data_IF_369260037692
#
_entry.id   IF_369260037692
#
_cell.length_a   1.000
_cell.length_b   1.000
_cell.length_c   1.000
_cell.angle_alpha   90.00
_cell.angle_beta   90.00
_cell.angle_gamma   90.00
#
_symmetry.space_group_name_H-M   'P 1'
#
loop_
_entity.id
_entity.type
_entity.pdbx_description
1 polymer ?
#
# COMPACT_ATOMS: atom_id res chain seq x y z
N UNK A 1 20.35 22.66 11.02
CA UNK A 1 20.17 21.38 10.91
C UNK A 1 20.34 20.90 9.46
N UNK A 2 21.52 20.28 9.44
CA UNK A 2 21.95 19.57 8.13
C UNK A 2 20.71 18.43 7.98
N UNK A 3 19.55 18.52 7.40
CA UNK A 3 18.20 17.48 7.01
C UNK A 3 18.73 17.20 5.74
N UNK A 4 18.89 15.34 5.70
CA UNK A 4 19.35 14.64 4.57
C UNK A 4 17.27 13.97 4.60
N UNK A 5 17.15 13.89 3.20
CA UNK A 5 16.48 13.07 2.64
C UNK A 5 16.47 12.34 1.95
N UNK A 6 15.84 11.03 1.65
CA UNK A 6 16.16 9.66 1.58
C UNK A 6 16.26 10.26 -0.47
N UNK A 7 15.55 11.33 -0.50
CA UNK A 7 15.58 11.58 -2.33
C UNK A 7 16.80 11.89 -2.20
N UNK A 8 17.44 12.89 -1.45
CA UNK A 8 18.65 13.70 -2.12
C UNK A 8 19.81 12.37 -1.42
N UNK A 9 20.11 11.65 -0.51
CA UNK A 9 20.99 10.90 -0.19
C UNK A 9 21.32 9.97 -1.58
N UNK A 10 22.91 10.08 -1.74
CA UNK A 10 23.85 9.69 -2.17
C UNK A 10 23.99 7.94 -1.37
N UNK A 11 22.94 7.21 -2.16
CA UNK A 11 23.01 5.47 -1.76
C UNK A 11 23.98 5.48 -1.78
N UNK A 12 25.03 5.37 -3.08
CA UNK A 12 26.52 5.20 -2.88
C UNK A 12 27.35 4.71 -2.47
N UNK A 13 27.19 6.42 -1.18
CA UNK A 13 28.08 6.48 -0.19
C UNK A 13 27.95 5.28 1.42
N UNK A 14 27.05 4.42 0.93
CA UNK A 14 26.71 3.79 2.02
C UNK A 14 27.10 2.12 1.79
N UNK A 15 28.15 1.43 2.41
CA UNK A 15 28.35 0.20 2.58
C UNK A 15 27.95 -0.85 3.80
N UNK A 16 26.43 -0.52 3.79
CA UNK A 16 26.04 -1.06 4.96
C UNK A 16 24.39 -1.15 4.99
N UNK A 17 23.51 -1.98 5.11
CA UNK A 17 22.35 -2.19 4.93
C UNK A 17 21.43 -1.00 4.77
N UNK A 18 21.94 -0.05 4.88
CA UNK A 18 21.74 1.68 4.57
C UNK A 18 21.46 1.78 3.30
N UNK A 19 22.29 0.97 2.45
CA UNK A 19 22.58 1.19 0.88
C UNK A 19 21.16 0.56 0.57
N UNK A 20 20.54 -0.12 0.67
CA UNK A 20 19.34 -0.83 0.78
C UNK A 20 18.12 0.11 0.93
N UNK A 21 17.94 0.49 2.38
CA UNK A 21 17.15 0.99 2.42
C UNK A 21 17.33 2.68 1.72
N UNK A 22 17.74 3.19 1.58
CA UNK A 22 17.89 4.52 0.88
C UNK A 22 17.60 4.09 -0.91
N UNK A 23 18.24 2.77 -1.06
CA UNK A 23 17.62 2.43 -2.22
C UNK A 23 16.25 2.43 -3.32
N UNK A 24 15.22 1.74 -1.72
CA UNK A 24 14.77 1.21 -2.11
C UNK A 24 13.26 2.51 -1.41
N UNK A 25 13.51 2.96 -0.63
CA UNK A 25 13.14 4.40 -0.37
C UNK A 25 12.80 5.19 -1.99
N UNK A 26 13.86 5.71 -2.40
CA UNK A 26 14.09 6.56 -3.54
C UNK A 26 12.99 6.26 -4.53
N UNK A 27 13.00 4.84 -4.85
CA UNK A 27 11.91 4.31 -5.91
C UNK A 27 10.49 3.71 -4.74
N UNK A 28 10.16 3.80 -3.76
CA UNK A 28 9.25 2.86 -3.13
C UNK A 28 7.45 3.38 -3.29
N UNK A 29 7.51 5.00 -3.35
CA UNK A 29 6.12 5.30 -3.49
C UNK A 29 6.10 5.17 -5.46
N UNK A 30 6.53 4.38 -5.98
CA UNK A 30 6.47 4.68 -7.23
C UNK A 30 6.58 3.02 -7.79
N UNK A 31 5.42 2.40 -8.37
CA UNK A 31 5.23 0.78 -8.20
C UNK A 31 5.91 0.59 -9.28
N UNK A 32 5.73 1.20 -10.52
CA UNK A 32 6.31 0.61 -11.68
C UNK A 32 8.25 0.93 -11.38
N UNK A 33 8.99 1.97 -10.90
CA UNK A 33 10.39 2.37 -10.74
C UNK A 33 10.38 0.77 -9.05
N UNK A 34 9.55 0.67 -8.43
CA UNK A 34 9.56 -0.46 -7.58
C UNK A 34 9.86 -2.01 -8.45
N UNK A 35 9.01 -2.16 -8.95
CA UNK A 35 8.94 -3.41 -9.79
C UNK A 35 10.25 -3.23 -10.64
N UNK A 36 10.66 -2.79 -10.97
CA UNK A 36 11.75 -3.11 -12.28
C UNK A 36 13.20 -2.81 -11.23
N UNK A 37 13.30 -2.27 -10.41
CA UNK A 37 14.56 -2.53 -9.17
C UNK A 37 14.21 -3.86 -8.98
N UNK A 38 12.93 -4.21 -8.00
CA UNK A 38 13.18 -5.81 -7.53
C UNK A 38 13.80 -6.74 -9.04
N UNK A 39 12.84 -6.39 -10.05
CA UNK A 39 13.34 -7.61 -11.20
C UNK A 39 14.92 -7.20 -11.48
N UNK A 40 15.21 -6.12 -11.62
CA UNK A 40 16.98 -5.70 -12.43
C UNK A 40 17.52 -6.28 -11.29
N UNK A 41 17.64 -5.87 -9.69
CA UNK A 41 18.51 -6.64 -8.79
C UNK A 41 17.98 -7.81 -7.93
N UNK A 42 17.04 -8.87 -8.61
CA UNK A 42 16.05 -9.70 -8.05
C UNK A 42 17.41 -10.67 -7.39
N UNK A 43 18.19 -11.44 -7.76
CA UNK A 43 19.18 -12.50 -6.99
C UNK A 43 19.35 -11.73 -5.66
N UNK A 44 19.99 -11.13 -5.59
CA UNK A 44 20.66 -9.43 -4.45
C UNK A 44 19.24 -9.34 -3.43
N UNK A 45 18.31 -8.74 -3.57
CA UNK A 45 16.49 -9.06 -2.76
C UNK A 45 16.50 -9.89 -2.20
N UNK A 46 16.49 -11.22 -3.13
CA UNK A 46 16.23 -12.57 -2.60
C UNK A 46 17.26 -12.99 -1.20
N UNK A 47 18.25 -12.05 -1.19
CA UNK A 47 19.27 -13.07 -0.46
C UNK A 47 19.81 -11.93 0.42
N UNK A 48 19.06 -11.09 1.14
CA UNK A 48 19.27 -10.33 1.94
C UNK A 48 19.51 -10.81 3.19
N UNK A 49 20.45 -10.77 4.01
CA UNK A 49 20.80 -11.15 5.45
C UNK A 49 19.64 -10.86 6.30
N UNK A 50 19.73 -11.29 7.67
CA UNK A 50 18.95 -11.10 8.59
C UNK A 50 18.57 -9.37 9.11
N UNK A 51 20.26 -8.75 9.62
CA UNK A 51 20.27 -7.74 9.74
C UNK A 51 19.53 -6.77 8.78
N UNK A 52 20.20 -6.17 7.78
CA UNK A 52 19.67 -5.65 6.45
C UNK A 52 18.15 -5.93 5.96
N UNK A 53 17.80 -7.39 6.14
CA UNK A 53 16.22 -7.39 6.10
C UNK A 53 15.32 -6.56 7.39
N UNK A 54 15.95 -6.71 8.41
CA UNK A 54 15.13 -6.25 9.24
C UNK A 54 15.30 -4.82 9.26
N UNK A 55 16.59 -3.84 8.99
CA UNK A 55 16.99 -2.26 8.62
C UNK A 55 15.25 -2.46 7.54
N UNK A 56 15.57 -2.91 6.61
CA UNK A 56 14.66 -2.63 4.89
C UNK A 56 13.15 -2.79 5.77
N UNK A 57 12.72 -3.40 6.32
CA UNK A 57 11.36 -4.09 6.72
C UNK A 57 11.22 -2.82 8.22
N UNK A 58 11.69 -2.30 8.51
CA UNK A 58 11.69 -1.34 9.97
C UNK A 58 11.54 0.22 9.02
N UNK A 59 12.47 0.56 7.93
CA UNK A 59 12.44 1.80 7.13
C UNK A 59 11.24 2.10 6.45
N UNK A 60 10.67 0.94 5.83
CA UNK A 60 10.04 0.88 4.55
C UNK A 60 8.44 0.36 5.42
N UNK A 61 8.34 -0.04 6.57
CA UNK A 61 6.98 -0.38 7.16
C UNK A 61 6.63 -1.68 6.98
N UNK A 62 7.50 -2.67 6.48
CA UNK A 62 7.27 -3.64 5.40
C UNK A 62 6.06 -5.14 6.93
N UNK A 63 4.89 -4.89 7.08
CA UNK A 63 4.52 -5.37 8.09
C UNK A 63 4.71 -7.02 8.11
N UNK A 64 4.25 -7.76 7.09
CA UNK A 64 4.47 -8.38 6.83
C UNK A 64 5.76 -9.87 7.22
N UNK A 65 6.94 -8.80 7.20
CA UNK A 65 8.22 -9.35 7.94
C UNK A 65 8.04 -9.27 9.63
N UNK A 66 7.19 -8.78 9.58
CA UNK A 66 7.40 -8.78 11.55
C UNK A 66 6.13 -9.83 12.17
N UNK A 67 4.85 -10.14 10.99
CA UNK A 67 4.05 -11.33 11.06
C UNK A 67 4.51 -12.41 11.39
N UNK A 68 5.22 -12.72 9.98
CA UNK A 68 5.25 -13.98 9.24
C UNK A 68 6.84 -13.96 8.89
N UNK A 69 7.61 -13.71 9.59
CA UNK A 69 9.45 -13.85 8.90
C UNK A 69 9.92 -15.06 8.64
N UNK A 70 9.52 -16.44 9.23
CA UNK A 70 9.76 -17.37 8.55
C UNK A 70 9.30 -17.60 7.04
N UNK A 71 8.31 -17.55 7.02
CA UNK A 71 7.24 -17.38 5.31
C UNK A 71 8.61 -16.89 4.08
N UNK A 72 9.59 -15.87 4.51
CA UNK A 72 10.40 -15.21 3.77
C UNK A 72 12.41 -15.97 3.93
N UNK A 73 12.08 -16.25 4.67
CA UNK A 73 13.79 -17.08 5.32
C UNK A 73 14.13 -18.61 4.11
N UNK A 74 15.13 -18.40 4.15
CA UNK A 74 15.75 -19.49 3.88
C UNK A 74 16.26 -20.78 4.84
N UNK A 75 16.64 -21.92 4.39
CA UNK A 75 17.45 -22.69 5.07
C UNK A 75 18.41 -22.19 5.62
N UNK A 76 19.21 -21.19 4.95
CA UNK A 76 20.28 -20.40 5.26
C UNK A 76 20.43 -19.30 6.09
N UNK A 77 19.25 -18.80 6.54
CA UNK A 77 18.81 -17.49 6.60
C UNK A 77 18.88 -16.12 6.22
N UNK A 78 18.54 -16.75 4.77
CA UNK A 78 18.28 -15.46 3.85
C UNK A 78 17.22 -15.38 3.72
N UNK A 79 16.53 -13.81 3.81
CA UNK A 79 15.31 -13.50 3.76
C UNK A 79 14.94 -13.12 2.31
N UNK A 80 14.06 -13.67 1.67
CA UNK A 80 13.41 -12.99 0.33
C UNK A 80 12.69 -11.92 0.23
N UNK A 81 13.42 -10.37 0.00
CA UNK A 81 12.71 -9.48 0.35
C UNK A 81 11.64 -8.79 -1.10
N UNK A 82 12.29 -9.67 -2.24
CA UNK A 82 11.61 -9.63 -3.29
C UNK A 82 9.60 -9.59 -3.19
N UNK A 83 9.82 -11.06 -2.51
CA UNK A 83 8.51 -11.98 -2.12
C UNK A 83 7.95 -10.92 -1.17
N UNK A 84 8.75 -10.40 0.38
CA UNK A 84 7.97 -9.27 0.94
C UNK A 84 7.32 -8.91 0.62
N UNK A 85 7.82 -8.00 -0.18
CA UNK A 85 7.65 -6.29 -0.70
C UNK A 85 6.74 -7.01 -1.41
N UNK A 86 6.39 -7.55 -2.55
CA UNK A 86 4.95 -8.15 -3.41
C UNK A 86 4.02 -8.06 -2.47
N UNK A 87 4.01 -9.37 -1.72
CA UNK A 87 2.89 -9.73 -0.79
C UNK A 87 2.75 -8.40 0.03
N UNK A 88 3.06 -8.02 0.18
CA UNK A 88 2.64 -6.50 1.09
C UNK A 88 1.86 -5.82 0.18
N UNK A 89 2.70 -5.50 -0.80
CA UNK A 89 1.53 -4.42 -1.99
C UNK A 89 0.37 -5.56 -2.47
N UNK A 90 0.44 -6.32 -2.77
CA UNK A 90 -0.77 -7.77 -3.10
C UNK A 90 -1.73 -7.04 -1.87
N UNK A 91 -1.46 -7.41 -0.67
CA UNK A 91 -2.45 -7.52 0.77
C UNK A 91 -2.79 -5.86 0.75
N UNK A 92 -1.83 -4.95 0.38
CA UNK A 92 -2.56 -3.76 0.67
C UNK A 92 -3.57 -3.40 -0.55
N UNK A 93 -3.52 -3.74 -1.24
CA UNK A 93 -4.51 -3.32 -2.53
C UNK A 93 -5.75 -4.05 -1.97
N UNK A 94 -6.00 -5.74 -1.73
CA UNK A 94 -6.90 -6.39 -1.35
C UNK A 94 -7.53 -5.59 -0.22
N UNK A 95 -6.75 -5.12 0.78
CA UNK A 95 -7.46 -4.35 1.72
C UNK A 95 -8.15 -3.19 1.49
N UNK A 96 -7.30 -2.17 0.70
CA UNK A 96 -8.04 -1.65 -0.26
C UNK A 96 -9.66 -1.85 -0.90
N UNK A 97 -9.34 -2.44 -1.87
CA UNK A 97 -10.43 -2.92 -2.29
C UNK A 97 -11.87 -3.24 -1.52
N UNK A 98 -11.19 -4.80 -0.12
CA UNK A 98 -12.40 -4.83 0.43
C UNK A 98 -12.92 -3.96 1.46
N UNK A 99 -11.90 -2.66 1.78
CA UNK A 99 -12.57 -1.49 2.81
C UNK A 99 -13.50 -0.20 1.74
N UNK A 100 -12.59 -0.31 0.30
CA UNK A 100 -13.41 0.47 -0.35
C UNK A 100 -15.25 0.16 -0.85
N UNK A 101 -15.31 -1.23 -0.98
CA UNK A 101 -16.67 -2.18 -1.18
C UNK A 101 -17.46 -1.36 0.43
N UNK A 102 -17.31 -2.07 1.03
CA UNK A 102 -17.72 -1.89 2.76
C UNK A 102 -18.16 -0.60 2.81
N UNK A 103 -17.20 0.55 2.68
CA UNK A 103 -17.76 1.98 2.60
C UNK A 103 -18.61 1.94 1.37
N UNK A 104 -18.64 1.96 0.36
CA UNK A 104 -19.37 2.09 -0.71
C UNK A 104 -20.80 1.64 -0.22
N UNK A 105 -21.00 0.27 -0.32
CA UNK A 105 -22.41 -0.06 0.80
C UNK A 105 -22.77 0.53 1.63
N UNK A 106 -22.09 0.62 2.88
CA UNK A 106 -22.56 1.32 3.84
C UNK A 106 -23.12 2.74 3.30
N UNK A 107 -22.59 3.96 2.38
CA UNK A 107 -22.75 5.14 2.27
C UNK A 107 -24.22 4.88 1.18
N UNK A 108 -24.11 4.16 0.52
CA UNK A 108 -25.57 3.79 -0.48
C UNK A 108 -26.62 3.35 0.40
N UNK A 109 -26.30 2.46 1.16
CA UNK A 109 -27.76 1.93 2.00
C UNK A 109 -28.04 3.17 2.78
N UNK A 110 -27.31 3.89 3.43
CA UNK A 110 -27.47 5.40 4.04
C UNK A 110 -28.22 5.87 3.31
N UNK A 111 -28.05 6.42 2.05
CA UNK A 111 -28.09 7.67 1.23
C UNK A 111 -29.50 6.98 0.59
N UNK A 112 -30.18 5.58 0.94
CA UNK A 112 -31.02 4.76 0.28
C UNK A 112 -31.85 4.95 1.48
N UNK A 113 -32.33 4.80 2.65
CA UNK A 113 -32.51 5.03 3.67
C UNK A 113 -33.01 6.48 3.57
N UNK A 114 -32.61 7.61 3.83
CA UNK A 114 -32.35 8.96 3.63
C UNK A 114 -33.61 9.78 2.72
N UNK A 115 -33.67 8.69 1.57
CA UNK A 115 -33.90 9.28 0.58
C UNK A 115 -35.28 8.35 0.82
N UNK A 116 -35.54 7.23 1.40
CA UNK A 116 -36.96 6.91 1.47
C UNK A 116 -37.38 7.44 2.71
N UNK A 117 -37.09 7.93 3.80
CA UNK A 117 -37.53 8.67 4.87
C UNK A 117 -37.93 9.78 4.33
N UNK A 118 -37.40 10.99 3.51
CA UNK A 118 -37.86 11.86 2.69
C UNK A 118 -38.62 11.06 1.22
N UNK A 119 -39.59 10.60 1.06
CA UNK A 119 -40.29 10.16 -0.27
C UNK A 119 -39.73 10.57 -1.33
N UNK A 120 -38.19 10.28 -1.70
CA UNK A 120 -37.52 10.92 -2.98
C UNK A 120 -36.93 10.19 -3.50
N UNK A 121 -37.94 9.07 -3.64
CA UNK A 121 -37.92 7.81 -4.50
C UNK A 121 -37.12 8.07 -5.86
N UNK A 122 -37.50 9.14 -6.64
CA UNK A 122 -36.94 9.87 -8.07
C UNK A 122 -35.77 9.72 -7.85
N UNK A 123 -34.74 10.36 -6.91
CA UNK A 123 -33.86 10.54 -6.55
C UNK A 123 -32.88 9.67 -6.33
N UNK A 124 -33.67 7.87 -5.89
CA UNK A 124 -32.96 7.25 -5.64
C UNK A 124 -32.86 6.33 -6.94
N UNK A 125 -33.44 6.48 -8.05
CA UNK A 125 -33.39 5.54 -9.46
C UNK A 125 -32.33 6.78 -10.08
N UNK A 126 -32.53 8.02 -10.10
CA UNK A 126 -31.22 8.75 -10.68
C UNK A 126 -30.16 8.77 -9.95
N UNK A 127 -29.55 8.21 -8.17
CA UNK A 127 -28.86 8.36 -7.67
C UNK A 127 -28.14 7.02 -7.99
N UNK A 128 -29.01 6.01 -8.76
CA UNK A 128 -28.50 4.48 -8.61
C UNK A 128 -28.06 4.43 -10.34
N UNK A 129 -28.44 5.28 -11.37
CA UNK A 129 -27.65 5.53 -12.83
C UNK A 129 -26.75 6.58 -12.65
N UNK A 130 -26.51 7.62 -12.32
CA UNK A 130 -25.70 9.26 -12.48
C UNK A 130 -24.94 9.17 -11.23
N UNK A 131 -23.55 8.97 -11.20
CA UNK A 131 -22.96 8.90 -10.23
C UNK A 131 -22.30 10.02 -9.67
N UNK A 132 -22.48 11.41 -10.55
CA UNK A 132 -22.54 12.73 -10.34
C UNK A 132 -23.54 13.30 -9.49
N UNK A 133 -24.96 13.09 -9.71
CA UNK A 133 -25.98 13.08 -8.98
C UNK A 133 -25.90 12.30 -7.60
N UNK A 134 -25.51 11.15 -7.80
CA UNK A 134 -25.07 10.88 -6.07
C UNK A 134 -24.01 10.87 -5.30
N UNK A 135 -23.25 11.65 -5.99
CA UNK A 135 -22.14 12.24 -5.19
C UNK A 135 -22.87 13.59 -4.87
N UNK A 136 -24.05 14.15 -5.24
CA UNK A 136 -24.06 15.41 -4.46
C UNK A 136 -24.88 14.96 -3.44
N UNK A 137 -25.90 14.02 -3.64
CA UNK A 137 -26.65 13.60 -2.97
C UNK A 137 -25.74 13.78 -1.07
N UNK A 138 -24.70 12.55 -1.70
CA UNK A 138 -23.80 12.07 -0.37
C UNK A 138 -23.70 13.21 0.14
N UNK A 139 -22.87 14.69 -0.28
CA UNK A 139 -22.77 16.01 0.31
C UNK A 139 -23.99 16.45 0.68
N UNK A 140 -25.14 16.50 0.14
CA UNK A 140 -26.69 17.25 1.02
C UNK A 140 -26.80 16.62 1.92
N UNK A 141 -26.28 15.19 2.28
CA UNK A 141 -26.85 14.01 3.53
C UNK A 141 -25.48 14.31 4.27
N UNK A 142 -24.60 14.56 3.83
CA UNK A 142 -23.05 14.33 4.95
C UNK A 142 -22.88 13.22 4.74
N UNK A 143 -22.71 12.37 4.07
CA UNK A 143 -22.17 11.06 3.77
C UNK A 143 -21.22 10.55 2.69
#
# INVERSE_FOLDING_TARGET
INLVSSRTVEKENFHTGLKEVFELLGVFSDREKLEKLLREKEEHYKNLDEETSRLVGKFLDIPVLKENQEKYRDERGKVNMCTAIRDMVKNGEKRGEERGEKRGEERSARLALLLAERNRIGDLKKASEDKEYRDKLFQEFGI
#
